data_IF_894148100932
#
_entry.id   IF_894148100932
#
_cell.length_a   1.000
_cell.length_b   1.000
_cell.length_c   1.000
_cell.angle_alpha   90.00
_cell.angle_beta   90.00
_cell.angle_gamma   90.00
#
_symmetry.space_group_name_H-M   'P 1'
#
loop_
_entity.id
_entity.type
_entity.pdbx_description
1 polymer ?
#
# COMPACT_ATOMS: atom_id res chain seq x y z
N UNK A 1 -33.78 75.72 26.01
CA UNK A 1 -32.79 75.44 25.10
C UNK A 1 -32.35 74.52 25.83
N UNK A 2 -32.68 73.39 25.71
CA UNK A 2 -32.21 71.84 26.07
C UNK A 2 -31.41 70.86 25.07
N UNK A 3 -30.16 70.53 25.18
CA UNK A 3 -29.27 69.87 24.22
C UNK A 3 -29.75 68.46 24.75
N UNK A 4 -29.83 67.53 24.08
CA UNK A 4 -29.90 65.82 24.40
C UNK A 4 -28.90 65.80 23.75
N UNK A 5 -27.83 65.19 24.50
CA UNK A 5 -26.62 64.28 23.26
C UNK A 5 -27.20 62.84 23.33
N UNK A 6 -26.94 62.39 22.21
CA UNK A 6 -27.27 61.15 21.59
C UNK A 6 -25.91 60.06 22.38
N UNK A 7 -26.11 59.34 23.20
CA UNK A 7 -24.92 58.29 23.68
C UNK A 7 -25.18 57.04 22.48
N UNK A 8 -24.24 57.23 21.30
CA UNK A 8 -24.03 56.00 20.39
C UNK A 8 -23.48 54.54 21.11
N UNK A 9 -23.76 53.72 21.54
CA UNK A 9 -23.30 52.43 22.15
C UNK A 9 -23.06 51.46 20.40
N UNK A 10 -21.67 51.72 19.50
CA UNK A 10 -21.05 50.78 19.25
C UNK A 10 -21.19 48.98 19.71
N UNK A 11 -22.13 48.18 19.13
CA UNK A 11 -21.93 46.80 19.44
C UNK A 11 -20.34 46.48 18.35
N UNK A 12 -19.36 46.08 19.23
CA UNK A 12 -18.12 45.29 18.72
C UNK A 12 -19.04 43.76 17.86
N UNK A 13 -19.26 43.29 17.07
CA UNK A 13 -19.55 42.15 17.14
C UNK A 13 -17.97 41.21 16.97
N UNK A 14 -17.51 40.52 17.40
CA UNK A 14 -16.51 39.93 17.52
C UNK A 14 -16.85 38.59 16.97
N UNK A 15 -16.40 38.76 15.45
CA UNK A 15 -16.33 37.42 14.43
C UNK A 15 -15.38 36.70 14.95
N UNK A 16 -16.25 35.70 15.62
CA UNK A 16 -16.00 34.02 15.86
C UNK A 16 -15.38 33.66 14.68
N UNK A 17 -13.99 33.56 14.69
CA UNK A 17 -13.17 32.96 13.66
C UNK A 17 -13.86 31.60 13.61
N UNK A 18 -14.44 30.81 12.82
CA UNK A 18 -14.96 29.40 13.01
C UNK A 18 -13.69 28.57 12.87
N UNK A 19 -13.00 27.92 13.65
CA UNK A 19 -12.10 27.06 12.86
C UNK A 19 -12.62 25.93 11.66
N UNK A 20 -12.34 26.16 10.75
CA UNK A 20 -12.25 25.24 9.67
C UNK A 20 -11.91 23.93 10.26
N UNK A 21 -12.53 22.95 9.63
CA UNK A 21 -12.52 21.31 10.50
C UNK A 21 -11.57 21.10 9.61
N UNK A 22 -10.47 20.31 10.12
CA UNK A 22 -9.11 20.13 9.35
C UNK A 22 -9.09 19.51 8.33
N UNK A 23 -8.68 19.70 7.00
CA UNK A 23 -8.76 19.35 5.94
C UNK A 23 -8.63 17.61 5.35
N UNK A 24 -9.41 16.65 5.24
CA UNK A 24 -9.57 15.05 5.22
C UNK A 24 -9.00 15.02 4.09
N UNK A 25 -8.25 14.00 4.08
CA UNK A 25 -7.23 13.55 2.97
C UNK A 25 -8.16 12.18 2.67
N UNK A 26 -8.83 11.50 1.66
CA UNK A 26 -9.33 10.67 1.71
C UNK A 26 -8.19 9.76 0.70
N UNK A 27 -7.76 8.69 1.71
CA UNK A 27 -6.60 7.21 1.48
C UNK A 27 -7.41 6.27 0.97
N UNK A 28 -6.87 6.02 -0.39
CA UNK A 28 -7.38 4.44 -1.01
C UNK A 28 -6.48 3.35 -0.40
N UNK A 29 -6.91 2.38 0.27
CA UNK A 29 -6.41 1.16 0.45
C UNK A 29 -6.73 0.04 -0.25
N UNK A 30 -6.25 -0.83 -0.61
CA UNK A 30 -6.44 -2.46 -0.69
C UNK A 30 -6.24 -3.04 0.75
N UNK A 31 -7.44 -4.55 0.69
CA UNK A 31 -7.75 -5.54 1.99
C UNK A 31 -7.34 -6.39 0.93
N UNK A 32 -7.31 -7.68 2.48
CA UNK A 32 -6.51 -8.85 2.28
C UNK A 32 -4.66 -9.10 1.82
N UNK A 33 -4.06 -8.24 2.55
CA UNK A 33 -2.54 -7.80 2.22
C UNK A 33 -2.22 -7.57 3.45
N UNK A 34 -2.58 -8.88 4.62
CA UNK A 34 -2.43 -8.43 5.98
C UNK A 34 -0.67 -8.82 5.96
N UNK A 35 0.16 -8.29 7.12
CA UNK A 35 -0.59 -7.48 7.98
C UNK A 35 -0.26 -5.54 7.54
N UNK A 36 -0.11 -5.39 6.47
CA UNK A 36 0.22 -4.08 5.94
C UNK A 36 -1.56 -3.84 5.60
N UNK A 37 -2.46 -4.22 5.53
CA UNK A 37 -3.73 -3.53 5.30
C UNK A 37 -4.88 -4.87 4.74
N UNK A 38 -5.30 -4.98 6.57
CA UNK A 38 -6.78 -5.73 6.68
C UNK A 38 -8.19 -5.20 7.19
N UNK A 39 -9.28 -6.11 7.26
CA UNK A 39 -10.26 -5.53 7.72
C UNK A 39 -10.48 -6.46 8.98
N UNK A 40 -10.45 -5.77 9.78
CA UNK A 40 -10.80 -6.62 11.29
C UNK A 40 -12.10 -7.06 11.62
N UNK A 41 -12.14 -8.10 12.61
CA UNK A 41 -13.37 -8.85 13.03
C UNK A 41 -14.08 -8.01 13.64
N UNK A 42 -14.08 -6.44 14.13
CA UNK A 42 -14.54 -5.36 14.49
C UNK A 42 -15.26 -4.45 13.08
N UNK A 43 -14.73 -4.73 11.82
CA UNK A 43 -15.03 -4.06 10.54
C UNK A 43 -13.76 -2.96 10.56
N UNK A 44 -12.86 -2.65 11.31
CA UNK A 44 -12.29 -1.16 11.41
C UNK A 44 -11.14 -2.16 10.14
N UNK A 45 -10.49 -0.98 9.62
CA UNK A 45 -9.46 -1.12 8.68
C UNK A 45 -7.97 -0.75 9.74
N UNK A 46 -7.20 -1.78 9.73
CA UNK A 46 -5.93 -2.24 10.42
C UNK A 46 -4.37 -2.69 9.78
N UNK A 47 -3.46 -2.51 10.13
CA UNK A 47 -2.32 -2.63 9.52
C UNK A 47 -1.15 -1.92 9.69
N UNK A 48 -0.23 -2.72 8.99
CA UNK A 48 0.91 -1.20 9.07
C UNK A 48 0.96 -0.38 7.83
N UNK A 49 0.48 -0.29 7.05
CA UNK A 49 0.09 1.00 6.75
C UNK A 49 -0.59 1.96 6.68
N UNK A 50 -1.50 1.21 7.55
CA UNK A 50 -2.73 2.04 8.30
C UNK A 50 -2.38 3.19 9.10
N UNK A 51 -1.51 2.20 10.02
CA UNK A 51 -0.64 3.13 11.19
C UNK A 51 -0.13 3.94 10.71
N UNK A 52 1.20 3.88 9.55
CA UNK A 52 1.92 4.78 8.40
C UNK A 52 1.07 5.91 8.82
N UNK A 53 -0.12 5.48 7.50
CA UNK A 53 -0.91 6.89 7.32
C UNK A 53 -1.32 7.65 8.34
N UNK A 54 -2.11 7.06 9.24
CA UNK A 54 -2.08 7.92 11.34
C UNK A 54 -0.66 8.60 11.13
N UNK A 55 0.08 8.12 11.41
CA UNK A 55 1.22 8.78 11.61
C UNK A 55 1.58 10.11 10.92
N UNK A 56 1.52 10.11 9.59
CA UNK A 56 1.65 10.84 8.41
C UNK A 56 0.71 11.35 8.50
N UNK A 57 -0.76 11.64 8.39
CA UNK A 57 -1.31 12.35 8.43
C UNK A 57 -1.87 13.15 9.81
N UNK A 58 -1.10 12.84 11.03
CA UNK A 58 -1.18 13.81 12.13
C UNK A 58 0.51 14.35 12.34
N UNK A 59 1.44 13.95 11.74
CA UNK A 59 2.79 14.76 10.84
C UNK A 59 2.42 16.01 10.51
N UNK A 60 1.67 15.65 9.14
CA UNK A 60 1.17 16.87 8.54
C UNK A 60 -0.14 17.98 9.09
N UNK A 61 -0.52 17.17 10.26
CA UNK A 61 -1.69 18.15 10.47
C UNK A 61 -3.16 18.10 10.12
N UNK A 62 -2.98 16.98 9.75
CA UNK A 62 -4.22 16.34 8.85
C UNK A 62 -5.43 15.42 9.57
N UNK A 63 -6.79 15.14 8.94
CA UNK A 63 -7.04 14.19 9.26
C UNK A 63 -6.84 13.30 8.01
N UNK A 64 -7.14 11.77 8.44
CA UNK A 64 -7.73 11.16 6.63
C UNK A 64 -9.20 10.13 6.93
N UNK A 65 -9.51 9.64 5.87
CA UNK A 65 -10.50 8.88 6.09
C UNK A 65 -10.08 7.70 4.73
N UNK A 66 -10.32 6.61 5.05
CA UNK A 66 -9.59 4.78 4.47
C UNK A 66 -11.02 5.13 3.62
N UNK A 67 -10.66 4.26 1.74
CA UNK A 67 -11.57 4.11 1.20
C UNK A 67 -10.74 2.83 0.83
N UNK A 68 -11.83 1.73 1.09
CA UNK A 68 -11.22 0.72 0.58
C UNK A 68 -11.74 0.35 -1.07
N UNK A 69 -11.00 0.11 -1.83
CA UNK A 69 -10.85 -0.64 -3.15
C UNK A 69 -10.00 -1.83 -3.49
N UNK A 70 -10.50 -2.66 -4.52
CA UNK A 70 -9.64 -3.52 -5.24
C UNK A 70 -8.31 -2.39 -5.80
N UNK A 71 -7.46 -3.23 -5.49
CA UNK A 71 -5.88 -2.72 -6.18
C UNK A 71 -5.72 -1.76 -7.49
N UNK A 72 -6.41 -2.66 -8.91
CA UNK A 72 -6.19 -2.27 -9.82
C UNK A 72 -7.31 -1.26 -10.07
N UNK A 73 -8.40 -0.59 -8.98
CA UNK A 73 -9.40 0.06 -9.34
C UNK A 73 -8.36 1.31 -7.90
N UNK A 74 -7.52 1.46 -7.51
CA UNK A 74 -7.05 2.49 -6.86
C UNK A 74 -6.18 3.89 -7.73
N UNK A 75 -5.20 3.37 -8.74
CA UNK A 75 -5.24 4.82 -9.87
C UNK A 75 -5.90 5.76 -10.53
N UNK A 76 -7.32 4.52 -11.54
CA UNK A 76 -8.71 4.93 -11.19
C UNK A 76 -8.83 6.24 -10.54
N UNK A 77 -9.13 5.76 -9.30
CA UNK A 77 -10.04 6.06 -8.49
C UNK A 77 -9.02 7.75 -7.77
N UNK A 78 -7.65 8.05 -8.11
CA UNK A 78 -6.50 8.72 -7.49
C UNK A 78 -7.16 9.80 -8.79
N UNK A 79 -7.12 9.03 -9.99
CA UNK A 79 -6.95 10.25 -11.05
C UNK A 79 -8.38 10.63 -11.36
N UNK A 80 -9.62 10.57 -11.03
CA UNK A 80 -10.86 10.67 -10.65
C UNK A 80 -11.27 11.49 -9.62
N UNK A 81 -10.40 11.65 -8.87
CA UNK A 81 -10.15 12.25 -7.49
C UNK A 81 -11.19 11.74 -6.64
N UNK A 82 -11.71 10.74 -6.71
CA UNK A 82 -12.37 9.83 -5.53
C UNK A 82 -11.53 9.78 -4.40
N UNK A 83 -10.28 9.77 -4.64
CA UNK A 83 -8.97 9.66 -3.51
C UNK A 83 -8.11 11.01 -3.28
N UNK A 84 -7.49 10.71 -3.09
CA UNK A 84 -6.35 11.96 -2.61
C UNK A 84 -5.14 11.35 -2.49
N UNK A 85 -4.58 10.24 -2.29
CA UNK A 85 -3.69 9.51 -2.23
C UNK A 85 -4.04 8.03 -1.99
N UNK A 86 -3.02 7.13 -2.32
CA UNK A 86 -2.81 5.62 -2.23
C UNK A 86 -1.88 5.19 -1.38
N UNK A 87 -2.21 4.57 -0.67
CA UNK A 87 -1.41 3.37 0.16
C UNK A 87 -1.87 2.29 0.45
N UNK A 88 -1.27 1.39 -0.35
CA UNK A 88 -1.82 -0.28 -0.29
C UNK A 88 -0.55 -0.73 -1.07
N UNK A 89 0.63 -0.99 -0.30
CA UNK A 89 1.90 -1.87 -0.92
C UNK A 89 2.21 -1.14 -2.74
N UNK A 90 1.89 -0.09 -3.17
CA UNK A 90 2.01 0.23 -4.44
C UNK A 90 3.92 0.50 -5.22
N UNK A 91 4.50 0.11 -5.46
CA UNK A 91 6.05 0.04 -5.89
C UNK A 91 5.96 1.09 -7.09
N UNK A 92 6.80 2.05 -6.40
CA UNK A 92 7.19 3.22 -7.19
C UNK A 92 7.62 2.17 -8.73
N UNK A 93 7.53 2.85 -9.65
CA UNK A 93 7.72 1.87 -10.87
C UNK A 93 7.55 3.19 -12.24
N UNK A 94 8.78 2.77 -13.12
CA UNK A 94 8.53 4.03 -13.73
C UNK A 94 7.39 3.99 -15.27
N UNK A 95 6.57 2.77 -14.87
CA UNK A 95 5.51 2.65 -15.76
C UNK A 95 4.51 3.77 -14.80
N UNK A 96 4.11 3.40 -13.59
CA UNK A 96 3.26 4.12 -12.84
C UNK A 96 3.73 5.20 -13.02
N UNK A 97 5.13 5.86 -12.74
CA UNK A 97 5.49 7.08 -12.72
C UNK A 97 4.77 7.86 -13.92
N UNK A 98 4.47 7.29 -14.75
CA UNK A 98 3.93 7.86 -15.93
C UNK A 98 2.73 8.35 -15.57
N UNK A 99 1.57 8.00 -15.30
CA UNK A 99 0.22 7.58 -14.93
C UNK A 99 0.16 8.90 -13.69
N UNK A 100 1.06 8.80 -12.50
CA UNK A 100 0.95 9.21 -10.88
C UNK A 100 2.16 9.65 -10.55
N UNK A 101 2.03 10.50 -9.35
CA UNK A 101 3.38 10.80 -9.01
C UNK A 101 3.68 9.89 -7.37
N UNK A 102 4.63 10.03 -6.97
CA UNK A 102 5.21 8.74 -5.74
C UNK A 102 5.74 9.76 -4.74
N UNK A 103 5.45 9.85 -3.68
CA UNK A 103 6.42 10.17 -3.06
C UNK A 103 7.90 10.03 -2.28
N UNK A 104 8.82 9.62 -1.48
CA UNK A 104 9.77 8.66 -1.14
C UNK A 104 8.93 7.35 -0.69
N UNK A 105 10.28 6.54 -0.81
CA UNK A 105 9.37 5.23 -0.53
C UNK A 105 9.83 5.04 0.81
N UNK A 106 8.69 4.52 1.73
CA UNK A 106 8.31 4.29 2.98
C UNK A 106 9.06 2.77 3.47
N UNK A 107 8.77 2.23 2.29
CA UNK A 107 9.18 0.69 2.92
C UNK A 107 10.00 -1.05 1.34
N UNK A 108 10.46 -1.36 1.80
CA UNK A 108 10.63 -1.84 1.18
C UNK A 108 10.49 -3.79 0.60
N UNK A 109 10.34 -4.91 0.33
CA UNK A 109 9.45 -5.84 0.44
C UNK A 109 10.31 -7.11 -0.45
N UNK A 110 11.19 -8.19 -0.32
CA UNK A 110 10.91 -8.80 -1.33
C UNK A 110 9.92 -9.69 -2.05
N UNK A 111 10.29 -10.23 -3.41
CA UNK A 111 9.02 -10.78 -4.04
C UNK A 111 9.27 -12.10 -4.12
N UNK A 112 8.81 -13.18 -3.76
CA UNK A 112 8.59 -14.72 -3.83
C UNK A 112 7.66 -15.27 -4.43
N UNK A 113 8.23 -16.61 -5.06
CA UNK A 113 7.04 -17.86 -5.58
C UNK A 113 6.04 -18.40 -4.23
N UNK A 114 5.11 -18.72 -3.94
CA UNK A 114 4.64 -19.43 -3.04
C UNK A 114 4.45 -21.00 -3.64
N UNK A 115 4.87 -22.24 -3.14
CA UNK A 115 4.07 -23.44 -4.41
C UNK A 115 3.93 -24.84 -2.67
N UNK A 116 3.70 -25.84 -2.98
CA UNK A 116 3.88 -27.01 -2.13
C UNK A 116 5.48 -26.99 -1.70
N UNK A 117 5.88 -27.16 -0.84
CA UNK A 117 7.01 -27.50 -0.50
C UNK A 117 7.80 -28.54 -0.85
N UNK A 118 6.77 -29.68 -1.04
CA UNK A 118 7.56 -31.10 -1.84
C UNK A 118 7.53 -30.90 -3.25
N UNK A 119 6.96 -29.83 -3.76
CA UNK A 119 7.06 -29.57 -5.30
C UNK A 119 8.46 -29.22 -5.74
N UNK A 120 8.95 -30.38 -6.71
CA UNK A 120 10.30 -30.52 -7.47
C UNK A 120 9.72 -29.93 -8.68
N UNK A 121 10.01 -28.35 -8.57
CA UNK A 121 9.79 -27.76 -9.74
C UNK A 121 10.86 -26.72 -9.77
N UNK A 122 11.54 -26.60 -10.76
CA UNK A 122 12.54 -25.39 -10.89
C UNK A 122 11.81 -24.20 -11.11
N UNK A 123 11.87 -23.12 -10.76
CA UNK A 123 11.05 -21.88 -10.36
C UNK A 123 11.58 -20.89 -11.74
N UNK A 124 12.01 -21.64 -13.00
CA UNK A 124 11.89 -20.70 -13.98
C UNK A 124 11.21 -20.56 -14.96
N UNK A 125 11.33 -19.76 -16.19
CA UNK A 125 9.84 -19.69 -17.05
C UNK A 125 9.80 -21.16 -17.78
N UNK A 126 10.73 -21.70 -17.83
CA UNK A 126 10.83 -22.98 -18.47
C UNK A 126 10.29 -24.67 -17.86
N UNK A 127 10.58 -24.19 -16.17
CA UNK A 127 10.25 -25.01 -15.41
C UNK A 127 8.68 -25.12 -15.08
N UNK A 128 8.29 -23.81 -15.38
CA UNK A 128 6.80 -23.26 -14.57
C UNK A 128 5.96 -23.25 -15.89
N UNK A 129 6.30 -23.63 -16.86
CA UNK A 129 4.93 -23.99 -18.10
C UNK A 129 4.55 -24.80 -18.25
N UNK A 130 3.04 -24.02 -18.61
CA UNK A 130 1.67 -24.94 -18.09
C UNK A 130 1.26 -24.78 -16.87
N UNK A 131 1.98 -24.21 -15.78
CA UNK A 131 2.04 -24.26 -14.26
C UNK A 131 0.25 -22.91 -13.88
N UNK A 132 -0.18 -23.22 -13.37
CA UNK A 132 -1.37 -22.00 -12.94
C UNK A 132 -0.50 -21.61 -11.97
N UNK A 133 -0.49 -20.32 -12.36
CA UNK A 133 0.26 -19.25 -11.16
C UNK A 133 -0.68 -18.17 -10.44
N UNK A 134 -1.18 -17.92 -9.70
CA UNK A 134 -2.22 -16.83 -9.22
C UNK A 134 -1.78 -15.89 -8.70
N UNK A 135 -2.80 -14.80 -9.21
CA UNK A 135 -1.52 -12.97 -8.54
C UNK A 135 -2.97 -12.04 -8.58
N UNK A 136 -2.74 -11.27 -7.84
CA UNK A 136 -3.69 -10.00 -7.44
C UNK A 136 -3.64 -9.16 -8.98
N UNK A 137 -4.44 -9.31 -9.35
CA UNK A 137 -4.44 -8.33 -10.60
C UNK A 137 -4.05 -6.53 -10.81
N UNK A 138 -3.65 -6.01 -12.06
CA UNK A 138 -3.48 -5.19 -11.94
C UNK A 138 -1.66 -4.55 -11.09
N UNK A 139 -1.41 -5.77 -10.42
CA UNK A 139 -0.09 -5.65 -9.67
C UNK A 139 1.38 -5.70 -10.88
N UNK A 140 2.18 -5.15 -10.05
CA UNK A 140 3.64 -5.43 -10.88
C UNK A 140 4.00 -7.39 -11.33
N UNK A 141 3.47 -8.04 -10.21
CA UNK A 141 3.23 -9.61 -10.73
C UNK A 141 3.05 -10.21 -11.08
N UNK A 142 1.53 -9.42 -12.11
CA UNK A 142 1.03 -9.81 -13.00
C UNK A 142 1.53 -9.61 -14.31
N UNK A 143 1.99 -8.46 -14.48
CA UNK A 143 3.20 -8.06 -15.80
C UNK A 143 4.27 -8.70 -15.73
N UNK A 144 4.87 -9.00 -14.58
CA UNK A 144 6.27 -9.70 -14.38
C UNK A 144 5.96 -11.41 -14.84
N UNK A 145 4.67 -11.74 -14.50
CA UNK A 145 4.37 -13.36 -14.96
C UNK A 145 3.88 -13.27 -16.75
N UNK A 146 3.13 -12.48 -16.55
CA UNK A 146 2.80 -12.18 -18.26
C UNK A 146 4.22 -12.09 -19.14
N UNK A 147 5.12 -11.66 -19.10
CA UNK A 147 6.23 -11.20 -20.10
C UNK A 147 7.52 -11.87 -19.65
N UNK A 148 7.58 -13.00 -18.15
CA UNK A 148 9.23 -13.26 -18.26
C UNK A 148 7.94 -15.02 -17.95
N UNK A 149 7.61 -15.30 -17.82
CA UNK A 149 5.89 -16.53 -17.44
C UNK A 149 5.36 -16.92 -18.67
N UNK A 150 5.64 -16.49 -20.09
CA UNK A 150 4.71 -17.00 -20.89
C UNK A 150 4.42 -18.19 -21.59
N UNK A 151 4.94 -18.96 -20.92
CA UNK A 151 4.41 -20.67 -20.89
C UNK A 151 3.62 -21.35 -20.23
N UNK A 152 3.38 -20.32 -18.59
CA UNK A 152 2.67 -20.67 -17.67
C UNK A 152 0.99 -20.07 -18.22
N UNK A 153 0.02 -20.63 -17.28
CA UNK A 153 -1.56 -19.84 -17.20
C UNK A 153 -1.32 -18.87 -15.90
N UNK A 154 -1.45 -17.83 -15.92
CA UNK A 154 -1.51 -16.69 -15.13
C UNK A 154 -2.87 -16.27 -15.11
N UNK A 155 -3.77 -17.03 -13.40
CA UNK A 155 -5.09 -16.62 -13.33
C UNK A 155 -4.87 -15.53 -12.01
N UNK A 156 -6.27 -14.75 -12.79
CA UNK A 156 -6.12 -13.31 -11.67
C UNK A 156 -7.30 -13.40 -10.83
N UNK A 157 -6.96 -12.82 -9.78
CA UNK A 157 -7.47 -12.38 -8.64
C UNK A 157 -8.07 -11.23 -8.40
N UNK A 158 -8.63 -10.61 -7.42
CA UNK A 158 -9.42 -9.58 -6.28
C UNK A 158 -8.66 -8.95 -5.69
N UNK A 159 -8.22 -10.09 -4.87
CA UNK A 159 -7.56 -9.79 -3.72
C UNK A 159 -6.41 -11.49 -3.91
N UNK A 160 -5.19 -11.23 -3.20
CA UNK A 160 -3.83 -11.82 -2.73
C UNK A 160 -4.42 -13.11 -2.13
N UNK A 161 -5.58 -13.27 -1.30
CA UNK A 161 -6.31 -13.86 -0.32
C UNK A 161 -7.03 -14.75 -0.75
N UNK A 162 -8.00 -14.65 -1.92
CA UNK A 162 -8.44 -15.17 -3.26
C UNK A 162 -7.39 -16.06 -3.70
N UNK A 163 -6.23 -16.00 -4.03
CA UNK A 163 -5.00 -16.59 -4.63
C UNK A 163 -4.37 -17.55 -3.82
N UNK A 164 -4.67 -17.23 -2.43
CA UNK A 164 -3.93 -18.43 -1.19
C UNK A 164 -4.78 -19.35 -1.09
N UNK A 165 -6.48 -19.25 -1.07
CA UNK A 165 -7.30 -20.29 -1.41
C UNK A 165 -7.88 -21.04 -2.37
N UNK A 166 -7.45 -20.35 -3.60
CA UNK A 166 -7.05 -21.69 -4.23
C UNK A 166 -5.54 -22.25 -4.87
N UNK A 167 -4.39 -21.73 -3.52
CA UNK A 167 -3.13 -22.49 -3.72
C UNK A 167 -3.26 -23.30 -2.56
N UNK A 168 -4.01 -23.16 -1.45
CA UNK A 168 -4.35 -24.27 -1.17
C UNK A 168 -5.35 -25.89 -1.10
N UNK A 169 -6.11 -24.91 -2.51
CA UNK A 169 -7.24 -25.67 -2.63
C UNK A 169 -6.66 -26.87 -3.68
N UNK A 170 -5.42 -26.78 -4.15
CA UNK A 170 -4.70 -27.25 -5.75
C UNK A 170 -5.00 -26.97 -6.84
N UNK A 171 -6.05 -25.62 -7.12
CA UNK A 171 -6.39 -25.05 -7.82
C UNK A 171 -5.44 -24.33 -8.83
N UNK A 172 -4.27 -23.60 -7.92
CA UNK A 172 -3.06 -23.05 -8.56
C UNK A 172 -2.16 -24.12 -7.52
N UNK A 173 -1.13 -23.87 -8.84
CA UNK A 173 0.41 -24.68 -8.46
C UNK A 173 1.16 -23.32 -7.76
N UNK A 174 0.97 -22.40 -7.87
CA UNK A 174 2.14 -21.22 -7.55
C UNK A 174 1.09 -19.81 -7.16
N UNK A 175 1.19 -19.04 -6.47
CA UNK A 175 1.34 -17.42 -6.63
C UNK A 175 2.76 -17.01 -6.39
N UNK A 176 2.56 -15.69 -6.93
CA UNK A 176 4.00 -15.08 -6.77
C UNK A 176 2.97 -13.42 -5.94
N UNK A 177 4.03 -13.33 -5.00
CA UNK A 177 3.55 -11.92 -4.28
C UNK A 177 5.04 -11.50 -3.59
N UNK A 178 4.59 -10.35 -2.56
CA UNK A 178 5.30 -10.31 -1.59
C UNK A 178 5.73 -11.14 -0.69
N UNK A 179 7.03 -11.17 -0.21
CA UNK A 179 7.23 -11.98 0.55
C UNK A 179 6.76 -12.11 1.89
N UNK A 180 6.58 -10.75 2.79
CA UNK A 180 6.18 -10.96 4.08
C UNK A 180 4.06 -10.61 4.03
N UNK A 181 3.89 -10.43 2.89
CA UNK A 181 2.74 -11.03 3.01
C UNK A 181 2.23 -12.50 2.75
N UNK A 182 2.91 -13.07 1.71
CA UNK A 182 2.72 -14.86 1.87
C UNK A 182 3.28 -15.21 3.69
N UNK A 183 4.43 -14.55 3.87
CA UNK A 183 5.00 -14.87 5.32
C UNK A 183 3.98 -15.16 6.34
N UNK A 184 3.00 -13.66 6.64
CA UNK A 184 2.35 -13.27 7.57
C UNK A 184 1.05 -13.97 6.93
N UNK A 185 0.53 -13.54 5.70
CA UNK A 185 -0.77 -13.68 5.96
C UNK A 185 -1.40 -15.27 5.01
N UNK A 186 -0.30 -16.01 5.17
CA UNK A 186 -0.58 -17.26 4.32
C UNK A 186 0.20 -18.23 5.31
N UNK A 187 1.83 -18.27 5.11
CA UNK A 187 2.91 -19.20 5.74
C UNK A 187 2.68 -19.53 7.16
N UNK A 188 2.68 -18.16 8.07
CA UNK A 188 2.69 -18.56 9.32
C UNK A 188 1.05 -19.41 10.10
N UNK A 189 0.27 -19.56 8.87
CA UNK A 189 -1.17 -20.03 9.51
C UNK A 189 -1.36 -21.48 9.58
N UNK A 190 -2.48 -21.98 9.54
CA UNK A 190 -2.48 -23.28 9.70
C UNK A 190 -2.61 -24.02 8.21
N UNK A 191 -3.02 -22.97 6.98
CA UNK A 191 -3.51 -22.85 5.71
C UNK A 191 -2.38 -22.95 4.91
N UNK A 192 -1.07 -22.46 5.58
CA UNK A 192 0.24 -22.43 4.34
C UNK A 192 0.70 -23.83 4.98
N UNK A 193 0.35 -24.07 5.94
CA UNK A 193 1.48 -26.27 6.36
C UNK A 193 1.37 -26.47 5.00
N UNK A 194 2.77 -27.34 4.34
CA UNK A 194 2.58 -27.80 3.46
C UNK A 194 3.60 -27.18 2.13
N UNK A 195 3.36 -25.76 2.41
CA UNK A 195 3.78 -24.44 1.27
C UNK A 195 4.73 -23.78 1.70
N UNK A 196 5.87 -23.03 1.07
CA UNK A 196 6.91 -22.51 1.19
C UNK A 196 7.45 -21.44 -0.40
N UNK A 197 8.44 -21.01 0.24
CA UNK A 197 8.86 -19.91 -0.88
C UNK A 197 9.35 -20.98 -1.73
N UNK A 198 9.74 -20.56 -3.07
CA UNK A 198 9.92 -21.39 -4.17
C UNK A 198 11.06 -20.21 -5.04
N UNK A 199 12.45 -20.43 -5.93
CA UNK A 199 13.00 -19.97 -6.55
C UNK A 199 13.76 -18.52 -5.63
N UNK A 200 14.33 -17.56 -6.74
CA UNK A 200 14.85 -16.74 -6.51
C UNK A 200 14.06 -15.25 -5.53
N UNK A 201 14.69 -14.23 -4.96
CA UNK A 201 14.13 -13.09 -5.16
C UNK A 201 13.76 -12.41 -6.38
N UNK A 202 12.54 -12.17 -6.88
CA UNK A 202 12.24 -11.35 -7.80
C UNK A 202 12.37 -10.29 -7.73
N UNK A 203 11.69 -9.56 -6.59
CA UNK A 203 11.64 -8.17 -6.27
C UNK A 203 13.32 -7.35 -6.64
N UNK A 204 14.41 -8.22 -6.94
CA UNK A 204 15.67 -7.38 -6.98
C UNK A 204 15.68 -6.48 -8.49
N UNK A 205 14.59 -7.24 -9.38
CA UNK A 205 14.56 -6.46 -10.76
C UNK A 205 13.89 -5.09 -11.06
N UNK A 206 14.36 -3.88 -10.76
CA UNK A 206 14.27 -2.37 -10.78
C UNK A 206 13.52 -2.41 -11.95
N UNK A 207 13.34 -3.07 -12.58
CA UNK A 207 12.52 -2.83 -14.12
C UNK A 207 11.27 -2.65 -13.76
N UNK A 208 10.65 -3.83 -12.87
CA UNK A 208 9.71 -4.30 -12.59
C UNK A 208 8.85 -3.79 -11.50
N UNK A 209 9.66 -4.13 -10.62
CA UNK A 209 9.70 -4.03 -8.88
C UNK A 209 10.23 -2.84 -8.43
N UNK A 210 10.98 -1.53 -9.01
CA UNK A 210 11.00 -0.31 -8.55
C UNK A 210 12.10 -0.09 -7.88
N UNK A 211 11.74 1.03 -7.06
CA UNK A 211 12.34 1.50 -5.82
C UNK A 211 12.07 1.70 -5.20
N UNK A 212 10.88 0.65 -4.78
CA UNK A 212 10.32 0.29 -2.83
C UNK A 212 9.27 0.88 -3.66
N UNK A 213 8.09 0.99 -2.14
CA UNK A 213 6.57 1.27 -1.84
C UNK A 213 6.75 2.94 -1.40
N UNK A 214 5.85 3.25 -2.55
CA UNK A 214 5.70 4.85 -2.05
C UNK A 214 4.23 4.98 -2.45
N UNK A 215 3.61 6.57 -1.61
CA UNK A 215 2.45 6.82 -1.36
C UNK A 215 2.11 7.59 -2.60
N UNK A 216 0.90 7.18 -3.66
CA UNK A 216 0.31 7.22 -5.16
C UNK A 216 -0.11 8.50 -4.95
N UNK A 217 -0.03 10.02 -5.57
CA UNK A 217 -0.60 10.44 -6.06
C UNK A 217 -0.72 11.03 -7.34
N UNK A 218 -1.75 12.70 -7.33
CA UNK A 218 -2.05 12.59 -8.58
C UNK A 218 -0.56 13.77 -9.10
N UNK A 219 -0.11 13.59 -10.22
CA UNK A 219 0.85 14.52 -10.38
C UNK A 219 0.55 16.11 -10.51
N UNK A 220 -0.46 16.64 -10.69
CA UNK A 220 -0.47 17.96 -9.93
C UNK A 220 -0.51 18.30 -8.38
N UNK A 221 -0.59 17.17 -7.81
CA UNK A 221 -0.17 17.31 -6.24
C UNK A 221 0.42 17.27 -5.88
N UNK A 222 1.73 16.62 -6.65
CA UNK A 222 3.31 16.73 -5.99
C UNK A 222 4.20 17.78 -5.71
N UNK A 223 4.41 18.70 -6.48
CA UNK A 223 4.39 20.19 -5.64
C UNK A 223 4.23 20.89 -4.20
N UNK A 224 2.69 20.13 -4.26
CA UNK A 224 2.17 20.62 -2.79
C UNK A 224 1.93 19.34 -1.22
N UNK A 225 0.87 18.37 -2.10
CA UNK A 225 0.53 17.48 -1.17
C UNK A 225 1.49 16.57 -0.99
N UNK A 226 2.12 15.91 -1.98
CA UNK A 226 3.51 15.41 -2.40
C UNK A 226 4.68 15.74 -1.37
N UNK A 227 5.64 16.42 -1.52
CA UNK A 227 6.20 17.53 -0.59
C UNK A 227 6.11 17.13 1.11
N UNK A 228 4.37 17.33 0.86
CA UNK A 228 4.42 17.68 2.61
C UNK A 228 4.32 15.82 3.12
N UNK A 229 4.06 14.70 2.31
CA UNK A 229 4.33 13.71 2.74
C UNK A 229 6.25 13.17 2.78
N UNK A 230 6.56 14.11 1.38
CA UNK A 230 8.10 13.73 2.03
C UNK A 230 9.03 14.54 3.13
N UNK A 231 8.21 15.71 3.31
CA UNK A 231 8.68 15.85 4.60
C UNK A 231 7.98 15.04 6.17
N UNK A 232 7.45 14.73 5.82
CA UNK A 232 6.42 14.00 7.07
C UNK A 232 7.46 12.58 7.14
N UNK A 233 7.41 11.59 5.73
CA UNK A 233 8.43 10.64 6.00
C UNK A 233 9.47 10.97 6.34
N UNK A 234 10.33 12.23 5.91
CA UNK A 234 11.61 12.48 6.90
C UNK A 234 11.45 12.41 8.26
N UNK A 235 10.50 13.30 8.86
CA UNK A 235 10.41 13.68 10.37
C UNK A 235 9.64 12.22 10.79
N UNK A 236 9.15 11.44 10.34
CA UNK A 236 9.00 9.73 10.71
C UNK A 236 9.83 9.01 11.31
N UNK A 237 11.25 9.09 9.93
CA UNK A 237 12.49 8.94 10.40
C UNK A 237 13.17 8.77 10.88
N UNK A 238 13.16 10.23 11.40
CA UNK A 238 14.57 10.95 11.91
C UNK A 238 14.25 10.55 13.57
N UNK A 239 12.74 10.93 13.72
CA UNK A 239 12.46 11.10 15.25
C UNK A 239 12.16 8.94 15.36
N UNK A 240 12.52 8.13 14.36
CA UNK A 240 12.68 6.99 15.02
C UNK A 240 10.95 6.43 15.00
N UNK A 241 9.90 7.12 14.53
CA UNK A 241 8.70 6.63 14.21
C UNK A 241 8.47 5.67 13.54
N UNK A 242 8.49 5.67 12.53
CA UNK A 242 8.87 4.42 11.18
C UNK A 242 9.40 3.48 11.93
N UNK A 243 10.40 3.35 12.27
CA UNK A 243 11.32 1.94 12.63
C UNK A 243 10.42 1.33 14.00
N UNK A 244 9.92 2.48 14.82
CA UNK A 244 8.92 1.66 15.97
C UNK A 244 7.76 0.96 15.66
N UNK A 245 7.07 1.54 14.43
CA UNK A 245 5.69 0.83 13.67
C UNK A 245 6.34 0.03 12.86
N UNK A 246 7.47 0.15 12.48
CA UNK A 246 8.20 -1.62 11.95
C UNK A 246 8.12 -2.26 12.72
N UNK A 247 8.93 -1.92 13.30
CA UNK A 247 9.27 -3.38 14.61
C UNK A 247 7.73 -3.67 15.62
N UNK A 248 7.04 -3.38 15.63
CA UNK A 248 5.27 -3.51 16.21
C UNK A 248 4.90 -4.79 15.04
N UNK A 249 5.19 -4.62 13.89
CA UNK A 249 4.80 -5.76 12.50
C UNK A 249 6.03 -6.61 12.85
N UNK A 250 6.95 -6.68 12.69
CA UNK A 250 8.31 -6.90 11.53
C UNK A 250 8.94 -7.52 12.81
N UNK A 251 9.69 -8.14 12.64
CA UNK A 251 11.09 -8.92 13.43
C UNK A 251 12.34 -7.87 12.52
N UNK A 252 11.85 -7.60 11.84
CA UNK A 252 13.19 -7.67 10.55
C UNK A 252 12.54 -5.87 9.87
N UNK A 253 14.00 -5.36 9.42
CA UNK A 253 14.11 -4.08 8.78
C UNK A 253 13.31 -4.52 7.34
N UNK A 254 11.96 -3.37 7.41
CA UNK A 254 11.29 -2.97 6.04
C UNK A 254 11.56 -1.67 5.56
N UNK A 255 12.04 -0.99 6.51
CA UNK A 255 11.68 0.63 6.48
C UNK A 255 13.14 1.28 6.00
N UNK A 256 14.15 0.73 6.15
CA UNK A 256 15.52 0.93 5.39
C UNK A 256 15.39 0.30 4.10
N UNK A 257 16.37 1.12 3.26
CA UNK A 257 16.73 0.69 2.05
C UNK A 257 17.73 -0.87 1.96
N UNK A 258 17.46 -1.39 1.23
CA UNK A 258 18.09 -2.93 1.00
C UNK A 258 19.37 -2.66 0.26
N UNK A 259 20.28 -3.09 1.38
CA UNK A 259 21.83 -3.42 1.06
C UNK A 259 22.52 -4.12 -0.50
#
# INVERSE_FOLDING_TARGET
>A
MRRRSALATGLAWAAAAGAQPPQRLRIGFAVGYAPFSEVGSDGQLKGFEVDVAQALSLSMGLAFTSVILDFDGLIPALQSRKIDAIMASMSITPQRQQLIAFSAPYYFSPVRMVMRSNAKVDVSSEGMKGRRIGVERGTIHERFLAEQFKGSQVLRYATQDQAFLDLKSGRLDATLVDAVIAQFGFLNHSDGRGFGFAGPDFGRDERYYGKGIGVGLRKADAATLGRRFDEALAALRSNGTLKKLNDRYFSFDLVSPPR
#
